data_IF_376635908788
#
_entry.id   IF_376635908788
#
_cell.length_a   1.000
_cell.length_b   1.000
_cell.length_c   1.000
_cell.angle_alpha   90.00
_cell.angle_beta   90.00
_cell.angle_gamma   90.00
#
_symmetry.space_group_name_H-M   'P 1'
#
loop_
_entity.id
_entity.type
_entity.pdbx_description
1 polymer ?
#
# COMPACT_ATOMS: atom_id res chain seq x y z
N UNK A 1 -16.62 55.29 47.90
CA UNK A 1 -15.02 54.59 48.35
C UNK A 1 -15.52 53.40 49.61
N UNK A 2 -14.63 52.23 49.07
CA UNK A 2 -14.56 51.42 48.51
C UNK A 2 -14.98 50.26 48.75
N UNK A 3 -14.71 49.27 47.71
CA UNK A 3 -15.07 47.30 48.26
C UNK A 3 -13.73 46.77 48.14
N UNK A 4 -13.89 45.98 49.30
CA UNK A 4 -13.08 44.52 49.35
C UNK A 4 -13.97 43.37 49.42
N UNK A 5 -13.85 42.58 48.98
CA UNK A 5 -14.04 41.03 49.20
C UNK A 5 -15.54 40.03 48.70
N UNK A 6 -14.91 38.98 47.97
CA UNK A 6 -15.41 37.60 47.88
C UNK A 6 -15.51 36.85 46.38
N UNK A 7 -15.10 35.66 46.17
CA UNK A 7 -14.73 35.20 45.36
C UNK A 7 -15.78 34.12 44.55
N UNK A 8 -15.70 33.85 43.44
CA UNK A 8 -16.52 31.99 42.97
C UNK A 8 -15.38 31.48 42.22
N UNK A 9 -15.00 30.46 42.84
CA UNK A 9 -14.82 28.71 41.72
C UNK A 9 -15.75 29.44 40.56
N UNK A 10 -14.77 28.90 39.59
CA UNK A 10 -15.35 28.36 38.73
C UNK A 10 -15.36 26.79 37.75
N UNK A 11 -16.06 26.11 38.24
CA UNK A 11 -16.16 24.61 38.28
C UNK A 11 -16.00 24.52 36.50
N UNK A 12 -14.97 23.40 36.26
CA UNK A 12 -15.34 22.78 34.86
C UNK A 12 -14.96 21.13 35.47
N UNK A 13 -15.88 20.52 35.21
CA UNK A 13 -15.88 19.15 35.09
C UNK A 13 -15.79 18.50 33.35
N UNK A 14 -15.82 17.49 33.22
CA UNK A 14 -16.16 16.55 32.03
C UNK A 14 -14.73 16.76 30.88
N UNK A 15 -14.35 15.52 30.90
CA UNK A 15 -13.66 14.75 29.45
C UNK A 15 -12.11 14.03 29.49
N UNK A 16 -11.95 12.66 29.63
CA UNK A 16 -11.05 12.43 29.73
C UNK A 16 -11.18 11.75 28.23
N UNK A 17 -10.93 12.42 27.08
CA UNK A 17 -11.08 11.98 26.01
C UNK A 17 -9.44 11.36 25.65
N UNK A 18 -9.73 10.21 25.52
CA UNK A 18 -8.72 9.39 24.27
C UNK A 18 -8.48 9.74 23.36
N UNK A 19 -7.84 10.76 22.69
CA UNK A 19 -7.96 11.01 21.12
C UNK A 19 -6.57 9.63 20.84
N UNK A 20 -7.51 9.14 20.01
CA UNK A 20 -6.79 7.92 18.83
C UNK A 20 -5.99 9.01 17.76
N UNK A 21 -4.62 8.82 17.73
CA UNK A 21 -3.48 9.13 16.54
C UNK A 21 -4.49 9.05 15.31
N UNK A 22 -5.01 10.31 14.54
CA UNK A 22 -5.60 10.43 13.38
C UNK A 22 -4.56 9.72 11.99
N UNK A 23 -4.28 8.56 12.34
CA UNK A 23 -3.04 8.29 11.14
C UNK A 23 -3.75 8.37 9.83
N UNK A 24 -2.94 9.30 9.46
CA UNK A 24 -2.81 10.54 7.86
C UNK A 24 -2.16 9.38 7.13
N UNK A 25 -3.10 8.69 6.27
CA UNK A 25 -2.97 7.48 5.10
C UNK A 25 -2.40 8.62 4.19
N UNK A 26 -0.96 8.94 4.24
CA UNK A 26 -0.47 10.10 2.56
C UNK A 26 -0.38 8.79 1.29
N UNK A 27 -1.27 9.24 0.45
CA UNK A 27 -1.20 8.50 -0.82
C UNK A 27 0.73 8.93 -1.26
N UNK A 28 1.08 7.71 -1.65
CA UNK A 28 2.19 7.64 -2.01
C UNK A 28 2.59 7.58 -3.78
N UNK A 29 1.35 7.10 -4.32
CA UNK A 29 1.63 6.87 -5.77
C UNK A 29 0.42 6.49 -6.34
N UNK A 30 0.34 5.36 -7.45
CA UNK A 30 -0.91 4.74 -8.03
C UNK A 30 -0.04 3.86 -8.88
N UNK A 31 -0.75 2.36 -8.65
CA UNK A 31 -0.35 1.45 -9.23
C UNK A 31 -1.57 0.94 -10.80
N UNK A 32 -1.68 1.30 -11.59
CA UNK A 32 -2.10 0.67 -13.13
C UNK A 32 -2.31 -0.41 -12.74
N UNK A 33 -3.25 -1.71 -12.48
CA UNK A 33 -3.87 -2.77 -12.26
C UNK A 33 -4.99 -3.22 -13.24
N UNK A 34 -4.79 -3.83 -14.24
CA UNK A 34 -6.09 -4.59 -14.63
C UNK A 34 -6.23 -6.16 -14.26
N UNK A 35 -7.61 -6.28 -14.17
CA UNK A 35 -8.45 -7.74 -13.78
C UNK A 35 -9.20 -8.16 -15.02
N UNK A 36 -8.82 -9.82 -15.00
CA UNK A 36 -9.56 -10.39 -15.86
C UNK A 36 -9.97 -11.47 -15.16
N UNK A 37 -11.48 -11.68 -15.01
CA UNK A 37 -11.89 -13.64 -14.94
C UNK A 37 -12.13 -14.51 -16.56
N UNK A 38 -10.91 -15.45 -16.47
CA UNK A 38 -11.12 -16.27 -17.68
C UNK A 38 -12.21 -17.58 -16.66
N UNK A 39 -13.21 -18.27 -17.89
CA UNK A 39 -13.15 -20.04 -17.69
C UNK A 39 -12.71 -20.62 -18.80
N UNK A 40 -12.11 -21.49 -18.22
CA UNK A 40 -11.37 -22.51 -19.25
C UNK A 40 -11.62 -23.60 -18.83
N UNK A 41 -11.66 -25.08 -19.57
CA UNK A 41 -11.61 -26.06 -19.48
C UNK A 41 -11.95 -26.56 -18.30
N UNK A 42 -10.19 -26.17 -17.41
CA UNK A 42 -9.69 -26.47 -16.39
C UNK A 42 -9.75 -25.84 -15.17
N UNK A 43 -11.25 -24.91 -15.11
CA UNK A 43 -11.88 -24.51 -14.57
C UNK A 43 -11.80 -22.92 -14.36
N UNK A 44 -11.72 -21.60 -13.46
CA UNK A 44 -11.68 -20.57 -13.41
C UNK A 44 -10.17 -20.10 -12.90
N UNK A 45 -9.92 -19.17 -14.44
CA UNK A 45 -8.59 -18.22 -13.74
C UNK A 45 -8.72 -17.05 -13.72
N UNK A 46 -7.94 -16.26 -12.40
CA UNK A 46 -7.95 -14.59 -12.27
C UNK A 46 -6.71 -14.78 -12.74
N UNK A 47 -6.48 -13.10 -14.12
CA UNK A 47 -5.87 -12.62 -14.54
C UNK A 47 -5.53 -11.25 -14.26
N UNK A 48 -4.34 -11.10 -13.59
CA UNK A 48 -3.76 -9.75 -12.97
C UNK A 48 -2.80 -9.20 -14.03
N UNK A 49 -3.23 -7.88 -14.54
CA UNK A 49 -1.91 -7.61 -15.35
C UNK A 49 -1.30 -5.92 -14.62
N UNK A 50 -0.66 -6.38 -13.95
CA UNK A 50 0.30 -5.33 -13.27
C UNK A 50 0.97 -4.17 -14.92
N UNK A 51 0.50 -3.11 -14.89
CA UNK A 51 0.96 -2.31 -16.02
C UNK A 51 1.71 -0.99 -15.84
N UNK A 52 1.55 -0.21 -14.51
CA UNK A 52 2.70 0.28 -14.60
C UNK A 52 1.97 1.39 -13.49
N UNK A 53 3.69 1.70 -12.53
CA UNK A 53 3.17 2.98 -11.66
C UNK A 53 3.55 4.47 -11.86
N UNK A 54 2.92 5.20 -11.15
CA UNK A 54 3.11 6.53 -11.54
C UNK A 54 2.81 7.28 -10.32
N UNK A 55 3.52 8.76 -10.00
CA UNK A 55 2.83 9.99 -9.42
C UNK A 55 3.76 9.23 -8.23
N UNK A 56 5.05 8.10 -7.94
CA UNK A 56 5.35 8.07 -6.65
C UNK A 56 6.28 9.09 -5.97
N UNK A 57 5.96 8.88 -5.19
CA UNK A 57 6.41 10.06 -3.93
C UNK A 57 7.99 8.97 -3.04
N UNK A 58 9.09 10.03 -3.52
CA UNK A 58 10.00 8.95 -2.36
C UNK A 58 10.78 9.91 -1.60
N UNK A 59 11.00 9.55 -0.45
CA UNK A 59 11.51 10.27 0.75
C UNK A 59 12.63 10.48 1.14
N UNK A 60 13.29 9.93 -0.05
CA UNK A 60 14.86 10.34 -0.44
C UNK A 60 15.34 11.57 -0.46
N UNK A 61 16.66 12.29 0.60
CA UNK A 61 17.02 13.33 0.20
C UNK A 61 17.58 13.78 -1.09
N UNK A 62 18.09 12.93 -1.82
CA UNK A 62 18.81 13.34 -3.22
C UNK A 62 17.84 12.39 -4.47
N UNK A 63 17.26 13.36 -5.55
CA UNK A 63 16.74 13.11 -6.66
C UNK A 63 17.49 12.28 -7.47
N UNK A 64 18.90 12.02 -7.30
CA UNK A 64 19.39 11.45 -8.36
C UNK A 64 19.82 9.79 -8.20
N UNK A 65 18.67 9.34 -7.04
CA UNK A 65 19.12 8.21 -6.12
C UNK A 65 17.85 7.50 -6.60
N UNK A 66 16.93 7.07 -7.78
CA UNK A 66 16.04 6.39 -7.43
C UNK A 66 16.09 5.19 -7.58
N UNK A 67 15.14 4.28 -6.24
CA UNK A 67 15.18 2.99 -5.72
C UNK A 67 14.76 2.16 -7.31
N UNK A 68 15.32 0.79 -6.84
CA UNK A 68 14.94 -0.39 -7.60
C UNK A 68 13.69 -0.73 -7.24
N UNK A 69 12.50 -0.68 -8.17
CA UNK A 69 11.49 -0.78 -8.05
C UNK A 69 10.84 -2.37 -8.24
N UNK A 70 9.67 -3.42 -7.74
CA UNK A 70 9.08 -4.06 -8.32
C UNK A 70 7.73 -4.61 -7.72
N UNK A 71 6.30 -4.87 -8.17
CA UNK A 71 5.08 -5.03 -7.52
C UNK A 71 5.39 -6.76 -6.82
N UNK A 72 5.01 -6.65 -5.36
CA UNK A 72 4.33 -8.01 -4.84
C UNK A 72 2.81 -8.39 -5.09
N UNK A 73 2.24 -9.56 -5.43
CA UNK A 73 1.10 -9.66 -5.83
C UNK A 73 0.70 -10.86 -4.91
N UNK A 74 -0.25 -10.79 -3.78
CA UNK A 74 -0.09 -11.77 -2.91
C UNK A 74 -1.84 -11.98 -3.22
N UNK A 75 -2.44 -13.45 -2.99
CA UNK A 75 -3.25 -13.68 -3.18
C UNK A 75 -4.11 -14.43 -1.75
N UNK A 76 -4.76 -14.18 -1.17
CA UNK A 76 -4.94 -14.13 0.66
C UNK A 76 -6.63 -14.64 -0.04
N UNK A 77 -6.55 -15.99 1.00
CA UNK A 77 -7.65 -16.58 1.42
C UNK A 77 -8.46 -16.47 2.33
N UNK A 78 -9.71 -15.44 2.38
CA UNK A 78 -10.66 -14.51 3.32
C UNK A 78 -10.98 -15.23 4.91
N UNK A 79 -11.19 -16.50 3.97
CA UNK A 79 -11.72 -17.49 5.88
C UNK A 79 -10.72 -17.55 5.93
N UNK A 80 -9.37 -17.70 5.69
CA UNK A 80 -8.36 -18.29 6.91
C UNK A 80 -7.06 -16.96 7.26
N UNK A 81 -7.56 -15.87 6.24
CA UNK A 81 -6.91 -14.62 6.34
C UNK A 81 -4.81 -14.88 6.39
N UNK A 82 -4.85 -16.24 5.63
CA UNK A 82 -3.66 -16.89 4.88
C UNK A 82 -3.14 -16.48 3.75
N UNK A 83 -1.98 -15.84 3.49
CA UNK A 83 -1.43 -15.99 2.10
C UNK A 83 -1.00 -16.95 1.02
N UNK A 84 -1.89 -17.52 0.48
CA UNK A 84 -1.99 -18.94 -0.42
C UNK A 84 -1.07 -18.75 -1.21
N UNK A 85 -0.65 -17.71 -2.45
CA UNK A 85 -0.08 -17.20 -3.33
C UNK A 85 0.56 -15.95 -3.02
N UNK A 86 2.06 -16.28 -3.79
CA UNK A 86 2.65 -14.56 -3.92
C UNK A 86 3.60 -14.79 -5.17
N UNK A 87 3.22 -13.74 -5.64
CA UNK A 87 4.07 -13.62 -7.19
C UNK A 87 4.99 -12.25 -7.10
N UNK A 88 6.08 -12.06 -7.86
CA UNK A 88 6.80 -10.66 -8.24
C UNK A 88 6.88 -9.90 -9.36
N UNK A 89 6.49 -8.99 -10.09
CA UNK A 89 7.05 -8.80 -11.00
C UNK A 89 8.60 -8.73 -11.13
N UNK A 90 9.41 -8.65 -12.43
CA UNK A 90 10.71 -7.65 -12.66
C UNK A 90 11.04 -6.72 -12.16
N UNK A 91 12.11 -6.72 -11.89
CA UNK A 91 12.84 -5.27 -10.75
C UNK A 91 13.14 -3.62 -11.93
N UNK A 92 12.31 -2.94 -11.91
CA UNK A 92 12.42 -1.73 -12.43
C UNK A 92 13.61 -0.98 -11.85
N UNK A 93 14.93 -0.63 -12.61
CA UNK A 93 15.80 0.11 -12.23
C UNK A 93 15.69 1.64 -12.41
N UNK A 94 15.98 2.36 -11.16
CA UNK A 94 15.83 3.76 -11.52
C UNK A 94 14.94 4.68 -12.27
N UNK A 95 13.49 4.11 -12.01
CA UNK A 95 12.66 4.39 -13.02
C UNK A 95 11.53 5.67 -12.04
N UNK A 96 11.11 6.72 -12.53
CA UNK A 96 10.24 7.84 -11.95
C UNK A 96 8.89 7.30 -12.16
N UNK A 97 8.81 6.45 -13.13
CA UNK A 97 7.47 5.20 -13.84
C UNK A 97 7.20 4.28 -14.45
N UNK A 98 7.83 3.40 -13.30
CA UNK A 98 7.82 1.77 -14.02
C UNK A 98 6.90 1.26 -14.40
N UNK A 99 7.38 0.75 -15.21
CA UNK A 99 6.47 0.04 -16.90
C UNK A 99 6.38 -1.71 -16.25
N UNK A 100 6.10 -2.34 -15.89
CA UNK A 100 5.79 -3.69 -15.40
C UNK A 100 5.57 -4.71 -17.26
N UNK A 101 3.82 -3.81 -17.29
CA UNK A 101 3.54 -4.92 -18.66
C UNK A 101 3.45 -6.56 -18.33
N UNK A 102 3.70 -6.95 -16.95
CA UNK A 102 3.48 -7.73 -16.74
C UNK A 102 1.80 -8.67 -16.50
N UNK A 103 1.86 -10.23 -16.60
CA UNK A 103 0.66 -10.88 -16.84
C UNK A 103 0.80 -11.72 -16.03
N UNK A 104 0.00 -11.84 -14.62
CA UNK A 104 -0.31 -13.14 -13.89
C UNK A 104 -1.36 -14.03 -14.04
N UNK A 105 -1.22 -15.46 -14.43
CA UNK A 105 -2.34 -16.22 -13.96
C UNK A 105 -2.68 -17.18 -12.91
N UNK A 106 -3.72 -17.16 -12.48
CA UNK A 106 -3.96 -17.70 -11.11
C UNK A 106 -5.09 -18.80 -11.60
N UNK A 107 -4.94 -20.45 -11.55
CA UNK A 107 -6.38 -20.98 -11.61
C UNK A 107 -6.92 -21.22 -10.01
N UNK A 108 -7.37 -20.05 -9.80
CA UNK A 108 -8.38 -19.98 -8.86
C UNK A 108 -9.73 -19.50 -9.19
N UNK A 109 -10.63 -19.58 -8.44
CA UNK A 109 -12.32 -18.67 -8.21
C UNK A 109 -11.77 -17.37 -7.63
N UNK A 110 -12.14 -16.37 -8.31
CA UNK A 110 -11.87 -15.37 -7.05
C UNK A 110 -13.02 -14.98 -5.87
N UNK A 111 -13.92 -16.05 -6.01
CA UNK A 111 -14.65 -16.08 -5.05
C UNK A 111 -13.97 -16.74 -3.37
N UNK A 112 -14.21 -16.38 -2.50
CA UNK A 112 -12.99 -16.14 -1.52
C UNK A 112 -11.76 -16.27 -1.04
N UNK A 113 -11.42 -15.23 -2.22
CA UNK A 113 -10.03 -14.74 -2.14
C UNK A 113 -10.02 -13.38 -2.49
N UNK A 114 -8.84 -12.25 -1.62
CA UNK A 114 -8.37 -11.62 -1.69
C UNK A 114 -7.13 -11.15 -2.69
N UNK A 115 -7.01 -9.83 -2.95
CA UNK A 115 -5.71 -9.73 -3.54
C UNK A 115 -4.94 -8.28 -3.02
N UNK A 116 -4.21 -8.57 -2.77
CA UNK A 116 -2.87 -7.53 -2.38
C UNK A 116 -1.91 -7.58 -3.04
N UNK A 117 -2.11 -6.13 -3.54
CA UNK A 117 -0.83 -5.59 -4.45
C UNK A 117 0.42 -4.39 -3.76
N UNK A 118 1.16 -4.87 -3.83
CA UNK A 118 1.97 -3.96 -2.92
C UNK A 118 3.50 -3.36 -3.87
N UNK A 119 3.72 -2.28 -4.26
CA UNK A 119 4.58 -1.94 -4.68
C UNK A 119 5.65 -1.80 -3.47
N UNK A 120 7.30 -2.06 -4.03
CA UNK A 120 8.26 -2.42 -3.26
C UNK A 120 9.24 -1.58 -3.71
N UNK A 121 9.99 -0.90 -2.63
CA UNK A 121 11.49 -0.56 -2.76
C UNK A 121 12.35 -0.94 -2.79
N UNK A 122 13.74 -1.15 -2.98
CA UNK A 122 14.86 -1.74 -2.89
C UNK A 122 15.92 -0.90 -3.13
N UNK A 123 17.10 -0.36 -2.42
CA UNK A 123 18.18 0.08 -2.78
C UNK A 123 19.34 -0.78 -3.03
N UNK A 124 19.63 -1.29 -4.26
CA UNK A 124 21.12 -1.98 -4.71
C UNK A 124 21.97 -1.24 -4.33
N UNK A 125 22.57 -2.06 -3.25
CA UNK A 125 24.30 -1.78 -2.83
C UNK A 125 24.72 -2.05 -4.14
N UNK A 126 24.94 -1.12 -4.44
CA UNK A 126 26.06 -0.76 -6.03
C UNK A 126 27.56 -0.43 -5.41
N UNK A 127 27.57 0.19 -4.09
CA UNK A 127 28.79 0.71 -3.67
C UNK A 127 29.95 0.16 -2.22
N UNK A 128 29.41 -0.95 -2.11
CA UNK A 128 30.36 -1.52 -0.97
C UNK A 128 31.46 -2.31 -1.62
N UNK A 129 32.32 -1.04 -1.79
CA UNK A 129 34.05 -1.57 -1.83
C UNK A 129 34.44 -0.21 -1.36
#
# INVERSE_FOLDING_TARGET
>A
MGQNGQEPVKQSGVGVGLADPEVKTQVMGEIKVALKKEMKTDGEQLIVEILQCRNITYKFKSPDHLPDLYVKIYVMNISTQKKVIKKKTRVCRHDREPSFNETFRFSLSPAGHSLQVILYYTVSIQHLY
#
